data_IF_785796858459
#
_entry.id   IF_785796858459
#
_cell.length_a   1.000
_cell.length_b   1.000
_cell.length_c   1.000
_cell.angle_alpha   90.00
_cell.angle_beta   90.00
_cell.angle_gamma   90.00
#
_symmetry.space_group_name_H-M   'P 1'
#
loop_
_entity.id
_entity.type
_entity.pdbx_description
1 polymer ?
#
# COMPACT_ATOMS: atom_id res chain seq x y z
N UNK A 1 14.01 -1.90 -4.79
CA UNK A 1 14.10 -3.13 -4.64
C UNK A 1 14.56 -4.10 -5.65
N UNK A 2 13.71 -3.72 -7.05
CA UNK A 2 14.03 -4.14 -8.52
C UNK A 2 15.80 -3.98 -8.74
N UNK A 3 16.36 -3.18 -8.39
CA UNK A 3 17.57 -3.19 -8.38
C UNK A 3 18.97 -3.80 -7.24
N UNK A 4 18.11 -4.78 -6.09
CA UNK A 4 18.72 -4.94 -5.15
C UNK A 4 19.99 -6.09 -5.62
N UNK A 5 19.84 -7.03 -6.70
CA UNK A 5 20.68 -7.82 -7.16
C UNK A 5 22.05 -7.01 -7.59
N UNK A 6 21.63 -6.15 -7.88
CA UNK A 6 22.94 -4.83 -8.84
C UNK A 6 23.82 -3.75 -7.50
N UNK A 7 22.80 -4.14 -6.56
CA UNK A 7 23.95 -3.22 -5.38
C UNK A 7 24.29 -4.56 -4.45
N UNK A 8 25.80 -4.00 -3.71
CA UNK A 8 26.31 -4.90 -2.69
C UNK A 8 25.16 -5.41 -2.11
N UNK A 9 25.13 -6.39 -1.21
CA UNK A 9 24.22 -6.75 -0.06
C UNK A 9 24.65 -5.97 1.12
N UNK A 10 25.50 -5.65 1.26
CA UNK A 10 25.75 -4.92 2.67
C UNK A 10 25.18 -4.02 2.57
N UNK A 11 25.44 -3.10 1.68
CA UNK A 11 24.28 -1.57 0.94
C UNK A 11 22.90 -1.70 1.40
N UNK A 12 22.29 -2.65 1.38
CA UNK A 12 21.01 -3.14 0.95
C UNK A 12 20.76 -3.45 2.63
N UNK A 13 21.39 -4.31 3.03
CA UNK A 13 21.26 -4.67 4.64
C UNK A 13 21.13 -3.80 5.74
N UNK A 14 22.76 -2.62 5.23
CA UNK A 14 22.55 -1.09 6.30
C UNK A 14 20.87 -0.37 6.31
N UNK A 15 20.76 -0.14 4.61
CA UNK A 15 19.50 0.56 4.35
C UNK A 15 18.58 0.14 5.28
N UNK A 16 18.14 -1.36 5.28
CA UNK A 16 16.90 -1.81 5.70
C UNK A 16 16.98 -1.90 7.11
N UNK A 17 18.27 -2.19 8.07
CA UNK A 17 18.32 -1.50 9.10
C UNK A 17 17.90 -0.52 10.06
N UNK A 18 18.58 0.65 8.64
CA UNK A 18 18.41 2.35 8.85
C UNK A 18 16.85 2.64 8.95
N UNK A 19 16.19 1.75 7.80
CA UNK A 19 14.51 2.40 7.79
C UNK A 19 13.78 1.76 8.66
N UNK A 20 14.22 0.66 9.08
CA UNK A 20 13.57 -0.25 10.08
C UNK A 20 13.90 0.01 11.54
N UNK A 21 14.97 1.07 11.79
CA UNK A 21 15.37 1.81 12.80
C UNK A 21 14.34 3.32 13.30
N UNK A 22 13.90 3.64 12.30
CA UNK A 22 13.03 4.61 12.60
C UNK A 22 11.28 4.43 12.70
N UNK A 23 11.10 3.03 12.80
CA UNK A 23 10.09 2.01 13.00
C UNK A 23 9.19 3.04 14.36
N UNK A 24 8.11 2.99 14.44
CA UNK A 24 7.30 3.10 15.89
C UNK A 24 6.97 1.95 16.55
N UNK A 25 6.87 1.66 17.78
CA UNK A 25 6.65 0.95 18.68
C UNK A 25 5.43 -0.06 17.97
N UNK A 26 4.55 0.76 18.07
CA UNK A 26 2.97 0.01 17.46
C UNK A 26 3.04 -0.70 15.76
N UNK A 27 4.28 -0.39 15.32
CA UNK A 27 4.80 -1.44 14.21
C UNK A 27 4.22 -0.38 12.72
N UNK A 28 3.60 1.29 13.21
CA UNK A 28 3.21 2.12 12.17
C UNK A 28 5.15 2.67 11.51
N UNK A 29 5.22 3.53 10.79
CA UNK A 29 6.43 3.94 10.38
C UNK A 29 6.43 5.31 9.71
N UNK A 30 7.69 6.19 10.17
CA UNK A 30 6.95 7.40 8.63
C UNK A 30 6.83 7.56 7.97
N UNK A 31 6.50 8.41 6.94
CA UNK A 31 6.16 8.53 5.67
C UNK A 31 7.52 8.91 5.27
N UNK A 32 8.07 9.75 5.39
CA UNK A 32 9.44 10.27 5.01
C UNK A 32 10.67 10.07 6.28
N UNK A 33 11.37 8.82 5.38
CA UNK A 33 12.93 9.04 5.61
C UNK A 33 13.98 9.83 5.00
N UNK A 34 14.70 10.18 5.93
CA UNK A 34 15.74 11.25 5.46
C UNK A 34 17.11 10.54 5.56
N UNK A 35 17.86 10.17 4.15
CA UNK A 35 18.93 9.50 4.80
C UNK A 35 19.70 9.80 5.08
N UNK A 36 20.41 11.26 5.03
CA UNK A 36 21.79 11.80 5.77
C UNK A 36 21.48 12.04 7.09
N UNK A 37 20.59 11.68 8.20
CA UNK A 37 20.17 11.80 9.45
C UNK A 37 19.88 10.41 9.95
N UNK A 38 19.54 9.55 8.63
CA UNK A 38 18.83 8.16 9.17
C UNK A 38 17.58 8.08 10.06
N UNK A 39 16.78 9.19 10.00
CA UNK A 39 15.99 9.63 10.95
C UNK A 39 14.43 9.67 10.18
N UNK A 40 13.27 9.35 10.75
CA UNK A 40 12.24 9.94 9.81
C UNK A 40 11.77 11.44 10.21
N UNK A 41 11.07 11.82 9.42
CA UNK A 41 10.66 13.07 8.80
C UNK A 41 9.52 13.54 10.54
N UNK A 42 9.83 14.05 11.28
CA UNK A 42 8.91 14.24 11.95
C UNK A 42 7.41 15.13 12.17
N UNK A 43 8.04 16.20 10.94
CA UNK A 43 6.76 17.26 10.80
C UNK A 43 5.63 16.27 9.76
N UNK A 44 5.89 15.47 9.11
CA UNK A 44 5.36 15.03 8.32
C UNK A 44 4.39 14.20 9.26
N UNK A 45 5.36 12.79 9.81
CA UNK A 45 4.86 11.38 10.99
C UNK A 45 4.57 10.24 10.22
N UNK A 46 3.88 9.94 10.84
CA UNK A 46 3.13 8.88 10.39
C UNK A 46 1.16 8.70 10.21
N UNK A 47 0.88 7.47 10.13
CA UNK A 47 -0.22 7.77 9.35
C UNK A 47 -0.94 7.13 7.99
N UNK A 48 0.00 6.99 6.93
CA UNK A 48 -0.02 6.56 5.47
C UNK A 48 0.01 5.08 6.17
N UNK A 49 -1.01 4.48 5.66
CA UNK A 49 -0.94 2.97 6.42
C UNK A 49 -0.28 1.87 5.31
N UNK A 50 0.66 2.74 4.13
CA UNK A 50 1.17 1.35 3.42
C UNK A 50 1.99 1.73 3.71
N UNK A 51 3.09 2.67 4.22
CA UNK A 51 4.26 2.26 4.93
C UNK A 51 4.69 1.58 5.94
N UNK A 52 3.69 0.57 6.77
CA UNK A 52 4.80 -0.42 7.39
C UNK A 52 5.02 -1.51 6.43
N UNK A 53 4.24 -1.62 5.24
CA UNK A 53 4.23 -3.01 4.40
C UNK A 53 5.47 -3.01 3.36
N UNK A 54 6.27 -1.89 3.37
CA UNK A 54 7.54 -1.62 2.90
C UNK A 54 8.51 -1.98 3.46
N UNK A 55 8.70 -2.09 4.62
CA UNK A 55 9.55 -2.94 5.46
C UNK A 55 9.77 -4.33 5.30
N UNK A 56 8.23 -5.07 5.08
CA UNK A 56 8.09 -6.21 4.68
C UNK A 56 8.71 -7.14 3.79
N UNK A 57 7.98 -6.17 3.02
CA UNK A 57 9.02 -6.27 1.24
C UNK A 57 10.18 -6.33 1.00
N UNK A 58 10.38 -5.49 1.87
CA UNK A 58 12.54 -4.88 1.61
C UNK A 58 12.98 -6.63 2.52
N UNK A 59 12.53 -6.27 4.06
CA UNK A 59 13.93 -7.48 4.73
C UNK A 59 13.03 -8.95 3.46
N UNK A 60 11.79 -9.35 3.50
CA UNK A 60 11.55 -10.34 2.78
C UNK A 60 12.06 -10.75 1.19
N UNK A 61 12.71 -9.79 0.42
CA UNK A 61 13.37 -9.57 -0.90
C UNK A 61 15.10 -9.78 -0.86
N UNK A 62 15.43 -9.07 0.05
CA UNK A 62 16.71 -9.27 0.79
C UNK A 62 17.07 -10.95 0.99
N UNK A 63 16.43 -11.34 1.72
CA UNK A 63 16.50 -12.41 2.43
C UNK A 63 16.45 -14.04 1.18
N UNK A 64 15.29 -13.34 0.00
CA UNK A 64 15.33 -14.61 -0.80
C UNK A 64 16.44 -14.43 -1.51
N UNK A 65 17.42 -13.44 -2.05
CA UNK A 65 18.36 -13.27 -2.67
C UNK A 65 19.27 -13.40 -1.97
N UNK A 66 19.33 -13.29 -0.82
CA UNK A 66 20.94 -13.75 -0.17
C UNK A 66 20.89 -14.84 0.66
N UNK A 67 20.25 -15.31 1.17
CA UNK A 67 19.87 -16.03 2.06
C UNK A 67 20.08 -15.83 3.69
N UNK A 68 20.37 -14.57 3.78
CA UNK A 68 20.47 -14.03 4.88
C UNK A 68 19.52 -13.78 6.14
N UNK A 69 19.30 -15.53 6.38
CA UNK A 69 18.05 -15.59 7.58
C UNK A 69 18.38 -14.78 8.92
N UNK A 70 19.64 -14.81 9.25
CA UNK A 70 20.37 -14.01 10.42
C UNK A 70 20.30 -12.53 10.54
N UNK A 71 19.82 -11.90 9.85
CA UNK A 71 19.26 -10.68 9.50
C UNK A 71 17.93 -10.52 10.72
N UNK A 72 17.19 -11.29 10.68
CA UNK A 72 15.95 -11.72 11.78
C UNK A 72 16.72 -11.29 12.79
N UNK A 73 17.49 -11.64 13.23
CA UNK A 73 17.83 -12.03 14.77
C UNK A 73 18.44 -10.57 15.06
N UNK A 74 18.85 -9.90 14.30
CA UNK A 74 19.59 -8.27 14.50
C UNK A 74 18.53 -7.44 15.31
N UNK A 75 19.28 -6.87 16.67
CA UNK A 75 18.20 -5.87 17.12
C UNK A 75 18.37 -4.74 16.76
N UNK A 76 17.19 -3.83 16.82
CA UNK A 76 17.11 -2.93 15.68
C UNK A 76 16.53 -1.76 16.96
N UNK A 77 16.37 -0.38 16.70
CA UNK A 77 15.75 0.36 17.83
C UNK A 77 14.12 0.85 17.16
N UNK A 78 14.02 0.94 18.06
CA UNK A 78 12.22 1.67 17.25
C UNK A 78 12.74 3.23 17.72
N UNK A 79 12.09 3.60 16.50
CA UNK A 79 12.36 5.39 16.50
C UNK A 79 13.60 5.62 16.67
N UNK A 80 14.84 5.55 16.89
CA UNK A 80 16.14 5.42 17.13
C UNK A 80 16.44 5.78 18.47
N UNK A 81 15.47 4.83 19.21
CA UNK A 81 16.10 4.82 20.28
C UNK A 81 17.14 3.97 20.95
N UNK A 82 17.91 4.62 21.81
CA UNK A 82 19.09 3.88 23.00
C UNK A 82 18.72 2.81 23.15
N UNK A 83 17.71 2.56 23.65
CA UNK A 83 17.02 1.62 24.82
C UNK A 83 16.49 1.16 25.10
N UNK A 84 15.25 1.02 23.64
CA UNK A 84 13.90 0.20 23.53
C UNK A 84 14.56 -0.23 21.69
N UNK A 85 14.52 -1.81 21.63
CA UNK A 85 15.04 -2.29 20.91
C UNK A 85 14.46 -3.67 20.83
N UNK A 86 14.01 -4.29 19.39
CA UNK A 86 13.77 -5.80 19.19
C UNK A 86 14.44 -6.23 18.04
N UNK A 87 13.95 -7.16 17.74
CA UNK A 87 14.90 -8.21 16.82
C UNK A 87 13.97 -8.00 15.25
N UNK A 88 14.91 -7.57 14.47
CA UNK A 88 14.21 -7.80 12.68
C UNK A 88 13.10 -8.24 12.37
N UNK A 89 13.06 -9.48 13.14
CA UNK A 89 11.96 -10.28 12.69
C UNK A 89 10.68 -9.50 13.29
N UNK A 90 10.83 -9.15 15.22
CA UNK A 90 9.59 -8.52 15.63
C UNK A 90 9.40 -7.13 14.87
N UNK A 91 9.98 -6.64 14.52
CA UNK A 91 9.86 -4.94 13.43
C UNK A 91 9.22 -5.54 12.74
N UNK A 92 9.34 -7.05 11.94
CA UNK A 92 8.82 -7.35 10.46
C UNK A 92 6.87 -8.04 10.86
N UNK A 93 6.74 -8.58 12.23
CA UNK A 93 5.50 -8.82 13.16
C UNK A 93 5.17 -7.46 13.24
N UNK A 94 5.22 -6.63 13.50
CA UNK A 94 4.72 -5.55 14.07
C UNK A 94 4.46 -4.83 13.14
N UNK A 95 5.13 -4.11 12.01
CA UNK A 95 4.82 -4.03 10.41
C UNK A 95 3.28 -4.33 9.93
N UNK A 96 3.51 -6.14 9.81
CA UNK A 96 2.69 -7.00 9.63
C UNK A 96 1.62 -6.62 9.98
N UNK A 97 1.60 -7.00 11.70
CA UNK A 97 0.45 -7.10 12.50
C UNK A 97 -0.33 -5.24 12.10
N UNK A 98 0.30 -4.72 11.89
CA UNK A 98 -0.45 -2.67 11.56
C UNK A 98 -1.57 -3.31 10.72
N UNK A 99 -2.11 -3.63 9.97
CA UNK A 99 -3.39 -3.34 8.86
C UNK A 99 -4.01 -4.19 9.73
N UNK A 100 -4.04 -5.49 10.15
CA UNK A 100 -5.58 -6.43 10.57
C UNK A 100 -5.38 -5.73 11.91
N UNK A 101 -5.03 -5.23 12.93
CA UNK A 101 -5.34 -4.31 13.70
C UNK A 101 -5.61 -2.91 13.50
N UNK A 102 -5.26 -2.57 12.30
CA UNK A 102 -6.34 -1.13 11.44
C UNK A 102 -7.31 -1.75 10.25
N UNK A 103 -8.54 -2.01 10.24
CA UNK A 103 -9.75 -2.56 9.71
C UNK A 103 -10.24 -1.63 9.70
N UNK A 104 -11.29 -1.05 8.67
CA UNK A 104 -12.58 0.05 8.70
C UNK A 104 -13.31 -1.61 8.78
N UNK A 105 -14.89 -0.84 8.51
CA UNK A 105 -16.29 -1.46 8.36
C UNK A 105 -16.70 -2.35 7.47
N UNK A 106 -15.70 -2.66 6.51
CA UNK A 106 -15.87 -3.81 5.58
C UNK A 106 -14.81 -4.62 5.68
N UNK A 107 -13.89 -4.70 6.73
CA UNK A 107 -12.79 -5.35 6.71
C UNK A 107 -11.59 -5.57 6.21
N UNK A 108 -11.39 -4.17 5.34
CA UNK A 108 -10.21 -3.23 4.51
C UNK A 108 -9.55 -2.80 5.20
N UNK A 109 -8.58 -2.27 4.84
CA UNK A 109 -7.38 -1.33 5.36
C UNK A 109 -7.81 -0.18 5.54
N UNK A 110 -7.73 0.55 6.96
CA UNK A 110 -8.00 1.61 6.62
C UNK A 110 -7.17 2.46 6.29
N UNK A 111 -7.25 3.93 5.54
CA UNK A 111 -6.09 4.22 4.65
C UNK A 111 -5.26 5.31 5.55
N UNK A 112 -5.52 5.82 6.45
CA UNK A 112 -4.87 6.74 7.45
C UNK A 112 -5.27 7.79 6.92
N UNK A 113 -4.41 8.63 6.86
CA UNK A 113 -4.42 10.14 6.07
C UNK A 113 -4.61 10.54 4.57
N UNK A 114 -3.38 8.92 4.28
CA UNK A 114 -3.21 8.90 2.57
C UNK A 114 -2.71 7.47 2.69
N UNK A 115 -2.62 6.84 1.28
CA UNK A 115 -2.10 5.55 1.15
C UNK A 115 -0.53 6.27 -0.04
N UNK A 116 -0.40 5.23 -0.60
CA UNK A 116 1.15 5.90 -1.16
C UNK A 116 0.63 6.75 -2.31
N UNK A 117 -0.78 7.05 -2.68
CA UNK A 117 -1.19 8.39 -3.09
C UNK A 117 -1.66 9.37 -1.88
N UNK A 118 -0.86 10.36 -1.53
CA UNK A 118 -0.69 11.14 -0.69
C UNK A 118 -1.25 12.38 -0.92
N UNK A 119 -2.38 12.46 -2.35
CA UNK A 119 -3.11 13.93 -2.54
C UNK A 119 -4.94 12.63 -2.53
N UNK A 120 -5.04 11.78 -2.14
CA UNK A 120 -5.96 11.47 -2.09
C UNK A 120 -6.62 11.04 -0.71
N UNK A 121 -7.04 12.33 0.11
CA UNK A 121 -7.41 12.52 1.47
C UNK A 121 -8.99 12.21 2.01
N UNK A 122 -8.83 10.86 2.24
CA UNK A 122 -10.24 10.46 2.25
C UNK A 122 -11.28 10.37 3.55
N UNK A 123 -10.53 11.26 4.52
CA UNK A 123 -10.56 11.57 5.74
C UNK A 123 -10.78 12.84 6.00
N UNK A 124 -10.26 13.77 4.89
CA UNK A 124 -10.86 15.18 4.98
C UNK A 124 -11.98 15.23 4.44
N UNK A 125 -12.58 16.01 5.39
CA UNK A 125 -14.55 16.30 5.31
C UNK A 125 -14.67 17.85 5.80
N UNK A 126 -13.94 18.41 5.96
CA UNK A 126 -13.96 20.21 6.84
C UNK A 126 -14.03 21.23 5.35
N UNK A 127 -14.77 21.52 5.32
CA UNK A 127 -15.26 22.90 4.63
C UNK A 127 -13.93 24.09 4.52
N UNK A 128 -12.38 23.78 5.21
CA UNK A 128 -12.08 24.73 5.30
C UNK A 128 -10.78 23.89 4.31
N UNK A 129 -10.52 24.66 3.02
CA UNK A 129 -9.61 24.42 1.97
C UNK A 129 -7.76 23.69 2.62
N UNK A 130 -7.92 24.20 3.46
CA UNK A 130 -6.51 24.45 4.55
C UNK A 130 -6.55 22.59 4.88
N UNK A 131 -7.48 22.38 5.72
CA UNK A 131 -7.72 20.82 6.21
C UNK A 131 -8.11 19.51 5.15
N UNK A 132 -8.14 19.91 3.83
CA UNK A 132 -8.23 19.04 2.74
C UNK A 132 -7.13 18.76 2.15
N UNK A 133 -5.64 19.24 2.68
CA UNK A 133 -4.09 19.01 2.45
C UNK A 133 -4.17 17.72 3.43
N UNK A 134 -2.64 17.00 2.95
CA UNK A 134 -2.24 16.02 3.84
C UNK A 134 -1.30 16.36 4.65
N UNK A 135 -0.83 17.30 4.65
CA UNK A 135 0.41 18.19 5.62
C UNK A 135 -0.46 19.02 6.55
N UNK A 136 -1.79 19.04 6.73
CA UNK A 136 -2.50 20.20 7.30
C UNK A 136 -3.46 19.36 8.17
N UNK A 137 -4.76 19.65 7.75
CA UNK A 137 -5.87 19.31 8.44
C UNK A 137 -6.48 17.69 8.41
N UNK A 138 -5.82 16.96 8.19
CA UNK A 138 -6.02 15.68 7.62
C UNK A 138 -6.43 14.46 9.02
N UNK A 139 -7.08 13.91 9.04
CA UNK A 139 -7.90 13.96 10.29
C UNK A 139 -7.20 12.44 10.12
N UNK A 140 -7.09 11.56 11.78
CA UNK A 140 -6.54 10.05 11.74
C UNK A 140 -8.05 9.62 11.13
N UNK A 141 -7.51 8.62 10.08
CA UNK A 141 -8.61 7.78 9.52
C UNK A 141 -8.95 6.74 10.40
N UNK A 142 -10.51 6.72 10.82
CA UNK A 142 -10.91 5.08 11.45
C UNK A 142 -12.04 4.67 10.71
N UNK A 143 -12.73 5.35 9.47
CA UNK A 143 -13.58 5.08 8.58
C UNK A 143 -12.93 4.64 6.90
N UNK A 144 -12.17 5.63 6.47
CA UNK A 144 -11.71 5.45 5.05
C UNK A 144 -10.91 4.19 4.84
N UNK A 145 -11.19 3.60 3.82
CA UNK A 145 -10.29 1.95 3.33
C UNK A 145 -9.98 2.03 2.34
N UNK A 146 -8.96 1.21 1.79
CA UNK A 146 -7.54 1.06 1.05
C UNK A 146 -7.60 -0.08 0.19
N UNK A 147 -7.97 -0.39 -0.99
CA UNK A 147 -7.55 -1.39 -1.20
C UNK A 147 -6.89 -1.69 -2.51
N UNK A 148 -6.23 -0.37 -2.84
CA UNK A 148 -4.22 -0.68 -2.49
C UNK A 148 -3.63 -0.99 -1.23
N UNK A 149 -3.96 -0.78 -0.68
CA UNK A 149 -3.19 -1.25 0.71
C UNK A 149 -3.62 -2.41 0.79
N UNK A 150 -5.19 -3.49 0.87
CA UNK A 150 -5.62 -4.49 0.87
C UNK A 150 -4.81 -5.33 0.18
N UNK A 151 -4.59 -4.98 -1.35
CA UNK A 151 -3.58 -5.99 -2.47
C UNK A 151 -2.44 -5.89 -2.00
N UNK A 152 -1.81 -4.72 -1.52
CA UNK A 152 -0.72 -5.09 -0.96
C UNK A 152 -0.34 -6.19 0.40
N UNK A 153 -0.60 -5.74 1.30
CA UNK A 153 -0.93 -6.49 2.58
C UNK A 153 -1.33 -8.12 1.92
N UNK A 154 -2.12 -8.34 0.92
CA UNK A 154 -2.07 -9.94 0.59
C UNK A 154 -0.99 -10.47 0.26
N UNK A 155 0.00 -9.73 -0.49
CA UNK A 155 0.89 -10.24 -1.45
C UNK A 155 2.13 -10.26 0.22
N UNK A 156 2.25 -9.21 0.91
CA UNK A 156 3.28 -9.11 1.62
C UNK A 156 2.72 -9.88 2.66
N UNK A 157 1.50 -10.03 3.39
CA UNK A 157 1.29 -11.35 4.44
C UNK A 157 1.40 -12.32 4.02
N UNK A 158 1.63 -13.08 2.08
CA UNK A 158 2.58 -14.62 1.95
C UNK A 158 3.15 -14.06 2.02
N UNK A 159 4.20 -13.35 1.65
CA UNK A 159 5.73 -13.29 2.09
C UNK A 159 6.32 -13.53 3.49
N UNK A 160 5.52 -12.76 4.64
CA UNK A 160 5.53 -13.24 6.12
C UNK A 160 5.03 -14.37 6.43
N UNK A 161 4.51 -14.77 5.94
CA UNK A 161 4.02 -16.30 6.21
C UNK A 161 5.20 -17.39 5.93
N UNK A 162 5.45 -17.49 4.64
CA UNK A 162 6.63 -18.17 3.69
C UNK A 162 7.73 -17.80 4.80
N UNK A 163 7.99 -16.66 5.40
CA UNK A 163 9.42 -16.57 6.38
C UNK A 163 9.15 -16.91 7.44
N UNK A 164 8.14 -17.03 8.16
CA UNK A 164 7.40 -17.42 8.99
C UNK A 164 7.86 -18.98 9.08
N UNK A 165 7.01 -19.84 8.39
CA UNK A 165 7.57 -21.04 7.97
C UNK A 165 9.28 -21.97 7.86
N UNK A 166 9.93 -20.75 6.94
CA UNK A 166 11.25 -20.99 7.28
C UNK A 166 12.46 -20.66 8.44
N UNK A 167 11.55 -20.00 8.94
CA UNK A 167 12.09 -19.71 10.62
C UNK A 167 11.60 -21.34 11.43
N UNK A 168 10.88 -21.56 11.36
CA UNK A 168 10.05 -22.26 12.35
C UNK A 168 8.92 -21.69 13.12
N UNK A 169 8.47 -20.50 13.01
CA UNK A 169 7.06 -20.06 13.75
C UNK A 169 5.89 -20.54 12.87
N UNK A 170 5.94 -20.99 13.26
CA UNK A 170 4.57 -22.21 12.56
C UNK A 170 2.66 -21.54 12.82
N UNK A 171 3.26 -21.57 14.53
CA UNK A 171 2.08 -20.62 14.53
C UNK A 171 1.40 -19.18 14.28
N UNK A 172 2.19 -18.41 14.29
CA UNK A 172 2.56 -16.85 13.60
C UNK A 172 2.23 -17.15 12.32
N UNK A 173 2.97 -17.78 11.46
CA UNK A 173 2.39 -18.84 9.94
C UNK A 173 0.86 -18.71 9.82
N UNK A 174 0.41 -19.18 10.84
CA UNK A 174 -1.16 -19.52 10.39
C UNK A 174 -1.65 -18.70 10.59
N UNK A 175 -1.88 -17.80 11.82
CA UNK A 175 -2.17 -16.70 11.82
C UNK A 175 -2.31 -15.29 11.21
N UNK A 176 -1.54 -15.70 10.50
CA UNK A 176 -0.74 -14.53 9.32
C UNK A 176 -1.61 -15.44 7.83
N UNK A 177 -2.06 -16.32 7.91
CA UNK A 177 -2.39 -16.97 6.16
C UNK A 177 -3.80 -16.63 6.82
N UNK A 178 -4.04 -16.68 7.86
CA UNK A 178 -5.80 -16.64 8.39
C UNK A 178 -5.92 -14.92 7.95
N UNK A 179 -5.70 -14.47 8.23
CA UNK A 179 -5.46 -12.77 7.98
C UNK A 179 -5.62 -12.51 6.41
N UNK A 180 -4.79 -13.32 5.84
CA UNK A 180 -4.81 -13.08 4.14
C UNK A 180 -5.74 -13.68 3.60
N UNK A 181 -6.30 -14.45 4.36
CA UNK A 181 -7.42 -15.15 3.77
C UNK A 181 -8.87 -14.48 3.80
N UNK A 182 -9.03 -13.82 4.94
CA UNK A 182 -9.99 -12.60 5.15
C UNK A 182 -9.78 -11.65 4.24
N UNK A 183 -8.31 -11.27 3.73
CA UNK A 183 -8.90 -9.57 3.24
C UNK A 183 -9.08 -10.33 1.35
N UNK A 184 -8.49 -11.71 1.20
CA UNK A 184 -8.68 -11.90 0.51
C UNK A 184 -10.51 -11.91 -0.08
N UNK A 185 -11.37 -12.50 0.95
CA UNK A 185 -12.59 -12.63 0.94
C UNK A 185 -13.40 -11.02 0.91
N UNK A 186 -12.61 -10.13 1.85
CA UNK A 186 -13.00 -8.75 2.19
C UNK A 186 -12.91 -8.07 0.89
N UNK A 187 -11.64 -7.89 -0.06
CA UNK A 187 -11.79 -7.44 -1.26
C UNK A 187 -12.78 -8.13 -2.32
N UNK A 188 -12.92 -9.26 -2.59
CA UNK A 188 -13.54 -10.02 -3.25
C UNK A 188 -15.03 -9.45 -2.68
N UNK A 189 -15.58 -9.63 -1.66
CA UNK A 189 -17.07 -9.41 -1.58
C UNK A 189 -17.16 -7.56 -1.65
N UNK A 190 -16.04 -7.06 -0.83
CA UNK A 190 -16.86 -5.24 -0.82
C UNK A 190 -15.93 -4.75 -1.56
N UNK A 191 -14.58 -5.35 -2.25
CA UNK A 191 -13.56 -4.79 -3.18
C UNK A 191 -14.04 -4.79 -4.90
N UNK A 192 -14.80 -5.17 -5.06
CA UNK A 192 -15.19 -5.63 -6.81
C UNK A 192 -16.58 -4.51 -6.98
N UNK A 193 -16.53 -4.14 -7.96
CA UNK A 193 -17.47 -3.35 -9.12
C UNK A 193 -18.17 -3.76 -9.85
N UNK A 194 -17.82 -4.84 -10.25
CA UNK A 194 -18.32 -5.75 -11.23
C UNK A 194 -17.81 -6.07 -12.66
N UNK A 195 -16.76 -4.63 -12.69
CA UNK A 195 -15.88 -5.18 -13.75
C UNK A 195 -14.38 -4.92 -13.12
N UNK A 196 -13.67 -3.89 -12.06
CA UNK A 196 -12.79 -3.81 -11.51
C UNK A 196 -12.77 -3.89 -10.34
N UNK A 197 -11.71 -3.36 -9.31
CA UNK A 197 -11.66 -3.06 -8.21
C UNK A 197 -11.73 -1.63 -7.56
N UNK A 198 -12.60 -1.51 -6.71
CA UNK A 198 -12.62 0.02 -6.43
C UNK A 198 -11.35 0.51 -5.71
N UNK A 199 -11.17 1.78 -5.71
CA UNK A 199 -10.25 2.81 -4.91
C UNK A 199 -9.89 2.35 -3.74
N UNK A 200 -11.47 2.69 -3.39
CA UNK A 200 -11.23 2.99 -1.83
C UNK A 200 -13.13 3.07 -1.20
N UNK A 201 -12.99 3.29 -0.53
CA UNK A 201 -13.89 3.52 0.53
C UNK A 201 -13.69 5.14 1.31
N UNK A 202 -14.56 5.88 1.29
CA UNK A 202 -14.68 7.29 1.92
C UNK A 202 -14.87 7.52 3.53
N UNK A 203 -14.53 8.51 3.92
CA UNK A 203 -14.86 8.42 5.31
C UNK A 203 -16.48 8.40 5.39
N UNK A 204 -17.16 8.59 4.75
CA UNK A 204 -18.90 8.76 5.09
C UNK A 204 -19.10 7.08 4.13
N UNK A 205 -18.51 6.17 4.15
CA UNK A 205 -18.71 4.47 3.39
C UNK A 205 -18.92 4.68 1.52
N UNK A 206 -18.83 5.87 0.69
CA UNK A 206 -19.10 5.58 0.35
C UNK A 206 -17.96 5.24 -1.18
N UNK A 207 -18.37 4.63 -2.22
CA UNK A 207 -17.29 3.97 -2.99
C UNK A 207 -16.72 5.37 -3.84
N UNK A 208 -15.46 5.06 -3.84
CA UNK A 208 -14.62 5.84 -4.48
C UNK A 208 -13.83 4.87 -5.78
N UNK A 209 -13.58 5.42 -6.70
CA UNK A 209 -13.05 4.17 -8.17
C UNK A 209 -14.35 3.19 -8.29
N UNK A 210 -15.58 4.07 -8.57
CA UNK A 210 -16.78 2.58 -8.56
C UNK A 210 -17.21 3.37 -9.87
N UNK A 211 -17.69 2.54 -10.61
CA UNK A 211 -18.57 2.89 -11.74
C UNK A 211 -19.79 4.25 -11.96
N UNK A 212 -20.17 4.15 -10.09
CA UNK A 212 -21.29 4.80 -9.39
C UNK A 212 -21.02 6.30 -9.47
N UNK A 213 -19.67 6.53 -9.80
CA UNK A 213 -18.90 7.65 -9.69
C UNK A 213 -18.88 8.57 -10.75
N UNK A 214 -19.08 10.11 -10.82
CA UNK A 214 -18.91 10.76 -11.65
C UNK A 214 -17.51 10.91 -12.66
N UNK A 215 -16.98 11.40 -11.83
CA UNK A 215 -15.19 11.40 -12.15
C UNK A 215 -14.39 10.37 -10.94
N UNK A 216 -13.16 9.95 -11.64
CA UNK A 216 -12.47 8.95 -10.99
C UNK A 216 -13.35 7.65 -10.77
N UNK A 217 -13.45 7.16 -11.68
CA UNK A 217 -14.54 5.60 -11.85
C UNK A 217 -13.64 4.86 -12.33
N UNK A 218 -12.15 4.76 -12.27
CA UNK A 218 -11.21 3.63 -12.08
C UNK A 218 -9.92 4.19 -11.54
N UNK A 219 -8.99 3.49 -10.81
CA UNK A 219 -8.01 3.72 -10.50
C UNK A 219 -6.78 2.62 -10.74
N UNK A 220 -5.61 3.16 -10.93
CA UNK A 220 -4.52 2.19 -11.48
C UNK A 220 -4.33 1.47 -10.38
N UNK A 221 -3.93 1.83 -8.81
CA UNK A 221 -3.47 1.52 -7.99
C UNK A 221 -4.19 0.00 -7.56
N UNK A 222 -5.54 0.49 -7.37
CA UNK A 222 -6.13 -0.88 -6.67
C UNK A 222 -5.95 -2.52 -7.98
N UNK A 223 -5.97 -2.23 -9.24
CA UNK A 223 -5.92 -2.95 -10.35
C UNK A 223 -5.03 -3.84 -10.57
N UNK A 224 -3.73 -2.79 -9.81
CA UNK A 224 -2.10 -3.33 -10.12
C UNK A 224 -1.86 -4.33 -9.01
N UNK A 225 -2.20 -3.35 -7.67
CA UNK A 225 -1.74 -4.84 -6.66
C UNK A 225 -3.29 -5.72 -6.17
N UNK A 226 -4.26 -5.33 -6.62
CA UNK A 226 -5.20 -6.57 -6.71
C UNK A 226 -4.85 -7.42 -7.76
N UNK A 227 -4.42 -7.36 -8.52
CA UNK A 227 -4.10 -8.38 -9.80
C UNK A 227 -2.69 -9.29 -9.08
N UNK A 228 -1.79 -7.99 -8.49
CA UNK A 228 -0.71 -8.74 -8.52
C UNK A 228 -0.66 -9.71 -7.10
N UNK A 229 -1.64 -9.55 -6.56
CA UNK A 229 -1.89 -10.77 -5.56
C UNK A 229 -2.94 -12.08 -5.42
N UNK A 230 -3.10 -11.90 -7.00
CA UNK A 230 -4.21 -12.87 -7.48
C UNK A 230 -5.48 -12.64 -7.15
N UNK A 231 -5.83 -11.90 -6.71
CA UNK A 231 -7.15 -12.20 -5.90
C UNK A 231 -8.68 -11.81 -6.81
N UNK A 232 -9.06 -13.07 -6.91
CA UNK A 232 -10.34 -13.42 -7.34
C UNK A 232 -9.81 -14.35 -9.25
N UNK A 233 -8.68 -14.47 -8.63
CA UNK A 233 -7.62 -15.50 -10.42
C UNK A 233 -8.88 -15.90 -10.56
N UNK A 234 -8.99 -16.95 -9.81
CA UNK A 234 -10.33 -18.29 -10.45
C UNK A 234 -11.30 -17.56 -10.82
N UNK A 235 -11.91 -16.90 -10.57
CA UNK A 235 -13.27 -16.37 -10.92
C UNK A 235 -12.58 -15.34 -12.24
N UNK A 236 -11.95 -15.03 -12.23
CA UNK A 236 -11.53 -14.23 -13.37
C UNK A 236 -11.79 -12.50 -13.80
N UNK A 237 -11.88 -12.38 -12.25
CA UNK A 237 -11.83 -10.70 -11.90
C UNK A 237 -10.27 -9.58 -11.94
N UNK A 238 -9.21 -11.08 -11.99
CA UNK A 238 -7.84 -10.28 -12.20
C UNK A 238 -7.78 -9.81 -13.69
N UNK A 239 -8.57 -10.95 -14.46
CA UNK A 239 -8.99 -10.62 -16.29
C UNK A 239 -9.46 -9.58 -16.44
N UNK A 240 -10.70 -9.24 -16.05
CA UNK A 240 -11.87 -7.94 -16.63
C UNK A 240 -10.71 -7.03 -15.47
N UNK A 241 -10.29 -6.91 -14.85
CA UNK A 241 -9.82 -5.64 -14.11
C UNK A 241 -8.55 -5.02 -14.75
N UNK A 242 -7.75 -5.90 -15.56
CA UNK A 242 -6.56 -5.13 -16.65
C UNK A 242 -7.36 -4.96 -18.03
N UNK A 243 -8.43 -5.68 -18.06
CA UNK A 243 -9.98 -5.30 -19.47
C UNK A 243 -9.68 -4.02 -19.37
N UNK A 244 -10.05 -3.66 -17.98
CA UNK A 244 -11.02 -2.47 -17.72
C UNK A 244 -9.83 -1.54 -17.89
N UNK A 245 -8.71 -1.52 -17.23
CA UNK A 245 -7.10 -0.61 -17.32
C UNK A 245 -6.84 -0.79 -18.84
N UNK A 246 -6.94 -2.06 -19.79
CA UNK A 246 -6.37 -1.53 -20.90
C UNK A 246 -8.14 -1.24 -21.69
N UNK A 247 -8.75 -0.84 -21.41
CA UNK A 247 -10.03 -0.03 -22.16
C UNK A 247 -10.17 1.47 -21.56
N UNK A 248 -9.80 1.67 -20.28
CA UNK A 248 -10.28 2.89 -19.77
C UNK A 248 -9.04 3.46 -19.08
N UNK A 249 -7.74 3.26 -19.31
CA UNK A 249 -6.55 3.86 -18.60
C UNK A 249 -4.93 4.22 -19.26
N UNK A 250 -5.44 3.13 -20.03
CA UNK A 250 -4.50 2.81 -21.54
C UNK A 250 -4.42 3.83 -22.84
N UNK A 251 -3.34 4.58 -22.87
CA UNK A 251 -3.29 5.75 -24.06
C UNK A 251 -1.65 5.63 -24.43
N UNK A 252 -1.53 6.43 -25.25
CA UNK A 252 -0.33 6.13 -26.43
C UNK A 252 1.09 6.94 -25.46
N UNK A 253 0.98 7.21 -24.41
CA UNK A 253 2.08 7.69 -23.73
C UNK A 253 1.88 6.79 -22.17
N UNK A 254 1.12 5.69 -22.21
CA UNK A 254 1.16 4.72 -20.97
C UNK A 254 -0.31 4.60 -20.64
N UNK A 255 -0.04 4.04 -19.11
CA UNK A 255 -1.35 4.11 -18.17
C UNK A 255 -1.58 5.42 -17.55
N UNK A 256 -2.34 6.07 -17.66
CA UNK A 256 -2.99 7.18 -17.23
C UNK A 256 -3.42 6.63 -15.09
N UNK A 257 -3.56 7.63 -14.42
CA UNK A 257 -3.69 7.00 -12.96
C UNK A 257 -5.08 6.72 -12.71
N UNK A 258 -5.97 7.31 -13.10
CA UNK A 258 -7.27 7.38 -12.68
C UNK A 258 -8.09 7.96 -13.96
N UNK A 259 -9.55 7.74 -14.52
CA UNK A 259 -10.38 8.12 -15.66
C UNK A 259 -11.87 7.90 -15.02
N UNK A 260 -12.53 8.89 -15.63
CA UNK A 260 -12.03 10.45 -15.83
C UNK A 260 -11.20 10.67 -14.88
N UNK A 261 -10.69 12.10 -15.65
CA UNK A 261 -9.45 13.33 -14.50
C UNK A 261 -10.42 14.12 -13.68
N UNK A 262 -10.61 14.26 -12.76
CA UNK A 262 -11.25 15.48 -11.64
C UNK A 262 -11.18 16.76 -12.77
N UNK A 263 -12.34 17.02 -12.94
CA UNK A 263 -12.64 18.63 -13.48
C UNK A 263 -12.71 19.87 -12.33
N UNK A 264 -13.32 19.31 -11.35
CA UNK A 264 -13.60 20.43 -10.15
C UNK A 264 -12.90 19.85 -8.64
N UNK A 265 -13.01 20.53 -7.84
CA UNK A 265 -12.34 20.63 -6.64
C UNK A 265 -13.83 19.48 -5.77
N UNK A 266 -13.25 18.64 -5.31
CA UNK A 266 -14.06 17.44 -4.36
C UNK A 266 -13.57 17.98 -2.78
N UNK A 267 -14.04 18.19 -2.03
CA UNK A 267 -13.70 18.44 -0.28
C UNK A 267 -13.37 16.80 -0.33
N UNK A 268 -14.17 16.10 -0.82
CA UNK A 268 -14.18 14.96 0.07
C UNK A 268 -13.00 13.77 -0.48
N UNK A 269 -12.71 14.24 -1.81
CA UNK A 269 -11.26 13.38 -2.53
C UNK A 269 -9.91 14.24 -1.75
N UNK A 270 -9.71 15.50 -1.70
CA UNK A 270 -8.69 16.33 -1.13
C UNK A 270 -8.02 17.00 -2.16
N UNK A 271 -6.27 16.32 -2.20
CA UNK A 271 -5.96 17.61 -2.53
C UNK A 271 -5.82 17.25 -4.47
N UNK A 272 -5.65 15.57 -4.63
CA UNK A 272 -5.85 14.87 -5.76
C UNK A 272 -6.69 15.85 -6.57
N UNK A 273 -7.62 16.54 -6.42
CA UNK A 273 -8.98 16.93 -6.94
C UNK A 273 -8.76 18.61 -7.43
N UNK A 274 -7.86 19.03 -6.72
CA UNK A 274 -7.04 20.87 -6.97
C UNK A 274 -6.19 20.45 -8.29
N UNK A 275 -5.54 19.23 -8.41
CA UNK A 275 -4.65 19.37 -9.87
C UNK A 275 -5.53 18.95 -11.04
N UNK A 276 -5.02 20.52 -11.91
CA UNK A 276 -5.64 20.06 -13.61
C UNK A 276 -5.27 18.68 -14.07
N UNK A 277 -6.53 18.45 -15.06
CA UNK A 277 -6.80 17.31 -15.75
C UNK A 277 -5.32 16.47 -16.13
N UNK A 278 -4.94 15.30 -16.01
CA UNK A 278 -3.77 15.39 -16.56
C UNK A 278 -2.93 15.17 -16.05
N UNK A 279 -2.06 16.00 -15.11
CA UNK A 279 -1.26 16.61 -13.86
C UNK A 279 -0.66 15.84 -13.02
N UNK A 280 -0.05 15.22 -12.72
CA UNK A 280 0.41 14.52 -11.64
C UNK A 280 -0.49 13.44 -10.90
N UNK A 281 -1.24 13.31 -9.68
CA UNK A 281 -2.21 12.32 -9.62
C UNK A 281 -3.97 12.49 -10.22
N UNK A 282 -3.71 13.13 -10.39
CA UNK A 282 -5.14 13.53 -11.19
C UNK A 282 -5.01 13.20 -12.77
N UNK A 283 -5.21 11.70 -13.18
CA UNK A 283 -5.28 11.19 -14.34
C UNK A 283 -3.45 11.75 -15.32
N UNK A 284 -2.64 12.20 -14.51
CA UNK A 284 -0.73 12.16 -14.78
C UNK A 284 -0.73 10.07 -14.63
N UNK A 285 0.31 10.02 -15.60
CA UNK A 285 1.15 9.07 -15.78
C UNK A 285 2.63 9.15 -15.06
N UNK A 286 2.53 7.92 -14.17
CA UNK A 286 3.77 7.72 -13.11
C UNK A 286 4.77 6.51 -13.78
N UNK A 287 6.08 6.62 -13.99
CA UNK A 287 6.65 5.63 -14.42
C UNK A 287 6.31 4.29 -13.28
N UNK A 288 6.24 4.43 -12.81
CA UNK A 288 6.54 4.00 -11.36
C UNK A 288 5.38 2.83 -11.39
N UNK A 289 4.17 2.98 -11.43
CA UNK A 289 2.69 2.62 -11.80
C UNK A 289 2.23 1.59 -12.61
N UNK A 290 2.98 1.94 -14.00
CA UNK A 290 2.53 0.90 -15.43
C UNK A 290 2.94 -0.39 -15.17
N UNK A 291 4.49 -0.47 -14.06
CA UNK A 291 5.20 -2.09 -13.68
C UNK A 291 4.10 -2.80 -13.12
N UNK A 292 3.47 -1.86 -12.22
CA UNK A 292 1.94 -2.79 -11.32
C UNK A 292 1.59 -3.95 -12.38
N UNK A 293 0.77 -3.09 -13.21
CA UNK A 293 0.17 -3.93 -14.39
C UNK A 293 0.81 -4.78 -14.96
N UNK A 294 1.80 -3.90 -15.19
CA UNK A 294 2.48 -4.99 -16.11
C UNK A 294 2.65 -6.78 -15.71
N UNK A 295 2.96 -6.34 -14.19
CA UNK A 295 3.67 -7.10 -13.15
C UNK A 295 2.17 -8.44 -13.40
N UNK A 296 0.81 -7.80 -13.05
CA UNK A 296 -0.29 -8.25 -13.53
C UNK A 296 -0.46 -9.34 -14.17
N UNK A 297 -0.30 -8.74 -15.70
CA UNK A 297 -0.65 -9.10 -16.50
C UNK A 297 0.53 -10.43 -16.71
N UNK A 298 1.68 -10.17 -16.42
CA UNK A 298 2.37 -11.49 -16.36
C UNK A 298 1.98 -12.63 -15.14
N UNK A 299 1.47 -12.18 -14.24
CA UNK A 299 1.02 -13.05 -13.14
C UNK A 299 0.00 -13.86 -13.56
N UNK A 300 -1.44 -13.24 -14.17
CA UNK A 300 -2.15 -14.22 -14.80
C UNK A 300 -1.89 -14.81 -16.23
N UNK A 301 -0.71 -14.57 -16.74
CA UNK A 301 -0.41 -15.02 -18.06
C UNK A 301 -0.60 -14.55 -19.24
N UNK A 302 -0.66 -13.31 -18.90
CA UNK A 302 -1.11 -12.61 -20.41
C UNK A 302 0.53 -11.35 -20.69
N UNK A 303 1.48 -12.29 -20.47
CA UNK A 303 2.80 -11.36 -21.02
C UNK A 303 3.18 -11.73 -22.24
#
# INVERSE_FOLDING_TARGET
>A
LGAAHQLPKERIRERLYDVAATQFEDGSAYHQFQPLTKRGNADIGSNFNDDPLWLVLGVGNYIRETGDVDFLKVDVPFDNSETNKATMFEHLRRSYNYIPNHLGPHGLPLIGRADWNDCLNLNCFSNDPNESFQTTGNKKGRTAESLMIAGLFVIYGKEFVKLCKQIGKNDEAAEAQKHVDNMIEAVKKDGWDGEWYLRAYDYFGRKVGSNENEEGKIFIESQGWCTMAEIGKEEGLCQKALDSVKERLDCEYGIVLNNPAFTKYYIEYGEISTYPAGYKENAGIFCHNNPWIMIGETMIGRG
#
